data_IF_467393346484
#
_entry.id   IF_467393346484
#
_cell.length_a   1.000
_cell.length_b   1.000
_cell.length_c   1.000
_cell.angle_alpha   90.00
_cell.angle_beta   90.00
_cell.angle_gamma   90.00
#
_symmetry.space_group_name_H-M   'P 1'
#
loop_
_entity.id
_entity.type
_entity.pdbx_description
1 polymer ?
#
# COMPACT_ATOMS: atom_id res chain seq x y z
N UNK A 1 12.98 -3.58 32.06
CA UNK A 1 12.21 -4.86 31.26
C UNK A 1 11.13 -3.91 31.23
N UNK A 2 10.45 -3.41 31.82
CA UNK A 2 8.75 -2.76 31.94
C UNK A 2 8.70 -1.54 30.68
N UNK A 3 9.44 -0.60 30.50
CA UNK A 3 9.67 0.36 29.51
C UNK A 3 9.48 -0.45 28.26
N UNK A 4 10.15 -1.04 27.77
CA UNK A 4 10.74 -2.18 26.03
C UNK A 4 9.27 -2.22 25.78
N UNK A 5 8.62 -3.40 26.67
CA UNK A 5 7.10 -3.57 26.64
C UNK A 5 6.07 -2.67 26.40
N UNK A 6 6.18 -1.35 26.36
CA UNK A 6 4.79 -0.46 26.79
C UNK A 6 5.03 0.31 25.68
N UNK A 7 6.75 0.44 25.06
CA UNK A 7 6.78 1.31 23.44
C UNK A 7 6.32 0.38 22.48
N UNK A 8 6.35 -1.04 23.02
CA UNK A 8 6.46 -1.67 21.58
C UNK A 8 5.12 -2.44 21.71
N UNK A 9 4.13 -2.32 22.77
CA UNK A 9 2.78 -2.52 22.44
C UNK A 9 2.03 -0.78 22.39
N UNK A 10 2.77 0.32 22.24
CA UNK A 10 1.52 1.79 22.35
C UNK A 10 2.11 1.62 20.63
N UNK A 11 3.28 1.59 19.90
CA UNK A 11 3.91 1.76 18.38
C UNK A 11 2.46 0.54 17.96
N UNK A 12 2.90 -0.56 18.11
CA UNK A 12 2.09 -1.64 17.64
C UNK A 12 0.80 -1.57 17.70
N UNK A 13 -0.02 -1.03 18.34
CA UNK A 13 -1.44 -0.57 18.89
C UNK A 13 -2.06 0.87 17.61
N UNK A 14 -0.58 2.04 17.61
CA UNK A 14 -0.97 3.05 16.21
C UNK A 14 -0.79 2.01 15.08
N UNK A 15 0.41 1.10 14.82
CA UNK A 15 0.56 0.65 13.41
C UNK A 15 -1.07 -0.18 12.98
N UNK A 16 -1.46 -1.21 13.99
CA UNK A 16 -2.68 -1.75 13.89
C UNK A 16 -4.15 -1.22 13.55
N UNK A 17 -4.21 0.17 14.04
CA UNK A 17 -5.36 0.77 14.39
C UNK A 17 -5.39 2.23 13.23
N UNK A 18 -4.05 2.61 13.33
CA UNK A 18 -3.98 4.04 11.80
C UNK A 18 -3.21 3.12 10.80
N UNK A 19 -2.08 2.79 11.06
CA UNK A 19 -1.03 3.02 9.29
C UNK A 19 -2.00 1.74 8.39
N UNK A 20 -1.99 0.69 9.49
CA UNK A 20 -2.38 -0.57 8.42
C UNK A 20 -3.91 -0.35 7.79
N UNK A 21 -4.64 0.05 8.40
CA UNK A 21 -6.16 0.76 7.85
C UNK A 21 -5.84 1.43 6.50
N UNK A 22 -5.03 2.67 6.93
CA UNK A 22 -4.74 3.90 5.95
C UNK A 22 -4.11 3.34 4.56
N UNK A 23 -3.15 2.03 4.94
CA UNK A 23 -2.18 1.69 3.62
C UNK A 23 -2.91 0.86 3.40
N UNK A 24 -3.89 0.14 3.41
CA UNK A 24 -5.05 -0.82 2.92
C UNK A 24 -5.93 0.30 1.60
N UNK A 25 -6.32 1.29 2.82
CA UNK A 25 -7.25 2.23 1.70
C UNK A 25 -6.79 2.60 0.70
N UNK A 26 -5.41 2.94 0.94
CA UNK A 26 -4.43 3.99 -0.17
C UNK A 26 -4.48 2.99 -1.50
N UNK A 27 -4.21 1.37 -0.90
CA UNK A 27 -3.77 0.42 -2.14
C UNK A 27 -4.88 -0.15 -2.61
N UNK A 28 -5.99 -0.14 -1.93
CA UNK A 28 -7.50 -0.20 -2.81
C UNK A 28 -7.80 0.94 -3.73
N UNK A 29 -7.69 2.08 -3.11
CA UNK A 29 -7.93 3.07 -4.18
C UNK A 29 -7.14 3.15 -5.03
N UNK A 30 -5.55 2.96 -5.53
CA UNK A 30 -4.76 2.76 -6.30
C UNK A 30 -5.37 1.74 -7.21
N UNK A 31 -5.46 0.44 -6.66
CA UNK A 31 -5.90 -0.50 -7.49
C UNK A 31 -7.29 -0.04 -8.06
N UNK A 32 -8.69 0.46 -7.96
CA UNK A 32 -9.35 0.89 -8.20
C UNK A 32 -9.12 1.96 -9.23
N UNK A 33 -8.43 2.92 -8.62
CA UNK A 33 -8.16 4.22 -10.01
C UNK A 33 -6.94 2.94 -11.36
N UNK A 34 -6.34 2.46 -11.32
CA UNK A 34 -5.36 1.45 -12.45
C UNK A 34 -6.52 0.52 -13.08
N UNK A 35 -7.52 0.01 -12.62
CA UNK A 35 -8.57 -0.62 -13.05
C UNK A 35 -9.93 0.28 -13.96
N UNK A 36 -9.62 1.34 -13.48
CA UNK A 36 -10.83 2.41 -13.95
C UNK A 36 -10.70 2.56 -15.02
N UNK A 37 -11.82 2.49 -16.02
CA UNK A 37 -11.40 2.40 -17.57
C UNK A 37 -10.81 3.10 -18.30
N UNK A 38 -10.79 4.50 -17.75
CA UNK A 38 -10.20 5.53 -18.59
C UNK A 38 -8.13 5.41 -18.05
N UNK A 39 -7.84 4.48 -17.31
CA UNK A 39 -6.82 4.56 -17.17
C UNK A 39 -6.13 3.07 -17.26
N UNK A 40 -6.99 2.00 -17.06
CA UNK A 40 -6.99 1.06 -17.50
C UNK A 40 -5.76 0.60 -19.03
N UNK A 41 -5.95 1.10 -19.64
CA UNK A 41 -5.24 0.99 -20.79
C UNK A 41 -3.55 1.46 -21.06
N UNK A 42 -3.38 2.08 -20.44
CA UNK A 42 -2.28 2.58 -19.60
C UNK A 42 -1.07 1.61 -19.31
N UNK A 43 -2.22 1.20 -17.85
CA UNK A 43 -1.55 0.31 -16.83
C UNK A 43 -1.57 -1.09 -17.37
N UNK A 44 -2.29 -1.79 -18.77
CA UNK A 44 -2.74 -2.89 -19.14
C UNK A 44 -0.69 -3.26 -20.13
N UNK A 45 -0.54 -1.79 -20.69
CA UNK A 45 0.61 -1.32 -21.35
C UNK A 45 1.51 -1.79 -20.97
N UNK A 46 1.91 -0.87 -19.32
CA UNK A 46 3.01 -0.91 -18.82
C UNK A 46 3.08 -1.95 -18.08
N UNK A 47 2.45 -3.25 -17.80
CA UNK A 47 2.16 -4.60 -17.09
C UNK A 47 2.77 -5.04 -18.43
N UNK A 48 3.15 -5.12 -19.85
CA UNK A 48 3.58 -6.07 -20.44
C UNK A 48 4.64 -5.54 -21.15
N UNK A 49 5.02 -3.96 -20.77
CA UNK A 49 6.52 -3.95 -21.13
C UNK A 49 7.48 -4.54 -20.84
N UNK A 50 9.01 -4.67 -21.16
CA UNK A 50 9.26 -5.45 -21.23
C UNK A 50 10.72 -5.31 -20.44
N UNK A 51 11.61 -5.85 -20.00
CA UNK A 51 12.58 -5.53 -18.85
C UNK A 51 13.35 -4.92 -19.85
N UNK A 52 13.71 -3.87 -19.43
CA UNK A 52 14.83 -2.85 -20.39
C UNK A 52 15.80 -2.95 -19.70
N UNK A 53 16.60 -3.55 -20.34
CA UNK A 53 18.02 -2.95 -20.18
C UNK A 53 18.58 -1.82 -20.31
N UNK A 54 18.82 -1.11 -19.03
CA UNK A 54 19.34 0.64 -19.13
C UNK A 54 21.36 -0.15 -19.10
#
# INVERSE_FOLDING_TARGET
>A
MKAIINVETWVSEFVVLWWTPMFMVIFFAIVAYALWPRNKAQFDDAAKMPLRED
#
